data_IF_040097373988
#
_entry.id   IF_040097373988
#
_cell.length_a   1.000
_cell.length_b   1.000
_cell.length_c   1.000
_cell.angle_alpha   90.00
_cell.angle_beta   90.00
_cell.angle_gamma   90.00
#
_symmetry.space_group_name_H-M   'P 1'
#
loop_
_entity.id
_entity.type
_entity.pdbx_description
1 polymer ?
#
# COMPACT_ATOMS: atom_id res chain seq x y z
N UNK A 1 10.30 5.45 -20.48
CA UNK A 1 9.38 4.90 -20.04
C UNK A 1 10.56 4.56 -18.78
N UNK A 2 11.32 3.78 -18.83
CA UNK A 2 12.46 3.28 -17.66
C UNK A 2 12.66 4.61 -17.15
N UNK A 3 13.28 5.42 -17.65
CA UNK A 3 13.96 6.38 -17.65
C UNK A 3 13.27 7.33 -16.74
N UNK A 4 12.01 7.70 -17.38
CA UNK A 4 11.10 9.01 -16.68
C UNK A 4 10.57 8.02 -15.50
N UNK A 5 9.98 6.84 -15.13
CA UNK A 5 9.94 6.44 -13.84
C UNK A 5 10.71 6.37 -12.94
N UNK A 6 12.39 6.32 -13.43
CA UNK A 6 13.49 6.54 -12.88
C UNK A 6 13.69 8.17 -11.94
N UNK A 7 13.46 9.10 -13.06
CA UNK A 7 13.73 10.04 -13.05
C UNK A 7 12.40 10.61 -11.74
N UNK A 8 11.50 10.17 -12.24
CA UNK A 8 10.34 10.20 -11.21
C UNK A 8 10.18 10.33 -9.85
N UNK A 9 10.76 8.57 -9.55
CA UNK A 9 11.12 8.19 -7.99
C UNK A 9 12.53 8.86 -7.61
N UNK A 10 13.25 9.24 -8.34
CA UNK A 10 14.59 9.93 -7.82
C UNK A 10 14.38 11.20 -7.24
N UNK A 11 13.30 12.21 -7.89
CA UNK A 11 12.27 13.43 -7.64
C UNK A 11 11.64 13.00 -6.37
N UNK A 12 10.74 11.77 -6.64
CA UNK A 12 10.43 11.88 -4.93
C UNK A 12 10.98 11.69 -3.42
N UNK A 13 12.11 10.76 -4.34
CA UNK A 13 13.13 10.78 -2.84
C UNK A 13 13.42 12.05 -2.42
N UNK A 14 13.63 12.72 -2.99
CA UNK A 14 14.73 14.36 -2.60
C UNK A 14 13.90 14.59 -1.90
N UNK A 15 14.39 15.16 -0.58
CA UNK A 15 14.51 15.37 1.09
C UNK A 15 13.05 16.80 0.99
N UNK A 16 13.40 17.31 -0.19
CA UNK A 16 12.64 18.48 -0.60
C UNK A 16 11.08 18.84 -0.76
N UNK A 17 11.02 16.96 -1.18
CA UNK A 17 9.52 16.76 -2.01
C UNK A 17 8.47 16.01 -0.67
N UNK A 18 8.47 16.49 0.56
CA UNK A 18 7.65 15.91 1.61
C UNK A 18 6.65 16.87 1.46
N UNK A 19 6.40 18.43 1.14
CA UNK A 19 5.15 18.58 0.88
C UNK A 19 4.63 18.24 -0.39
N UNK A 20 5.26 17.90 -1.62
CA UNK A 20 4.69 17.28 -2.99
C UNK A 20 4.48 15.73 -2.63
N UNK A 21 4.98 15.03 -1.81
CA UNK A 21 4.31 13.79 -1.55
C UNK A 21 2.82 14.07 -0.54
N UNK A 22 3.01 15.02 0.60
CA UNK A 22 1.19 15.51 1.09
C UNK A 22 0.27 15.76 0.20
N UNK A 23 1.52 16.48 -1.03
CA UNK A 23 0.17 16.84 -2.00
C UNK A 23 -0.52 15.27 -2.75
N UNK A 24 0.26 14.79 -2.99
CA UNK A 24 -0.15 13.45 -3.82
C UNK A 24 -0.82 12.70 -2.86
N UNK A 25 -0.49 12.36 -1.89
CA UNK A 25 -1.49 11.48 -0.88
C UNK A 25 -3.00 12.32 -0.65
N UNK A 26 -3.06 13.60 -0.68
CA UNK A 26 -4.04 14.04 -0.88
C UNK A 26 -5.19 13.88 -1.91
N UNK A 27 -4.91 14.06 -3.00
CA UNK A 27 -5.26 13.75 -4.36
C UNK A 27 -5.54 11.84 -4.36
N UNK A 28 -4.87 11.36 -4.16
CA UNK A 28 -4.90 9.95 -3.60
C UNK A 28 -6.18 9.35 -2.84
N UNK A 29 -6.52 10.63 -1.87
CA UNK A 29 -7.56 10.32 -0.91
C UNK A 29 -9.57 10.18 -1.43
N UNK A 30 -9.26 10.86 -2.38
CA UNK A 30 -10.56 10.42 -3.39
C UNK A 30 -10.99 9.31 -4.28
N UNK A 31 -9.04 8.35 -4.30
CA UNK A 31 -9.42 7.19 -5.22
C UNK A 31 -9.92 5.84 -4.47
N UNK A 32 -11.26 5.73 -4.79
CA UNK A 32 -11.95 4.60 -4.29
C UNK A 32 -12.50 3.95 -5.06
N UNK A 33 -12.44 2.62 -4.86
CA UNK A 33 -12.99 1.30 -5.45
C UNK A 33 -15.08 1.62 -5.44
N UNK A 34 -15.72 0.69 -6.57
CA UNK A 34 -16.54 1.06 -6.46
C UNK A 34 -17.34 -0.44 -5.56
N UNK A 35 -18.03 0.51 -4.74
CA UNK A 35 -19.22 -0.45 -3.47
C UNK A 35 -19.63 -1.88 -4.07
N UNK A 36 -19.12 -2.54 -2.95
CA UNK A 36 -19.53 -4.35 -3.35
C UNK A 36 -20.06 -4.81 -1.91
N UNK A 37 -21.33 -5.45 -2.30
CA UNK A 37 -22.07 -5.89 -1.61
C UNK A 37 -21.00 -7.19 -0.53
N UNK A 38 -21.39 -7.56 0.96
CA UNK A 38 -20.69 -8.31 1.71
C UNK A 38 -21.13 -9.51 0.86
N UNK A 39 -22.34 -9.97 0.14
CA UNK A 39 -22.81 -11.15 -0.29
C UNK A 39 -21.53 -11.68 -1.26
N UNK A 40 -21.73 -10.39 -1.87
CA UNK A 40 -20.19 -10.85 -3.34
C UNK A 40 -19.38 -10.92 -3.23
N UNK A 41 -18.57 -10.73 -1.71
CA UNK A 41 -17.25 -10.68 -1.34
C UNK A 41 -17.40 -11.86 -0.95
N UNK A 42 -18.57 -12.89 -0.25
CA UNK A 42 -18.77 -14.07 0.35
C UNK A 42 -18.22 -14.73 -0.71
N UNK A 43 -19.33 -14.76 -1.99
CA UNK A 43 -19.08 -15.56 -2.94
C UNK A 43 -18.28 -15.65 -3.78
N UNK A 44 -17.39 -14.72 -3.94
CA UNK A 44 -15.73 -14.47 -4.60
C UNK A 44 -14.92 -15.14 -3.51
N UNK A 45 -14.93 -14.86 -2.24
CA UNK A 45 -13.87 -15.58 -1.32
C UNK A 45 -13.93 -16.97 -1.42
N UNK A 46 -15.49 -17.59 -1.28
CA UNK A 46 -15.71 -19.03 -1.73
C UNK A 46 -15.37 -19.73 -2.47
N UNK A 47 -15.60 -18.97 -3.87
CA UNK A 47 -15.04 -19.39 -4.87
C UNK A 47 -13.72 -19.74 -5.21
N UNK A 48 -12.41 -18.94 -4.08
CA UNK A 48 -11.14 -18.61 -4.58
C UNK A 48 -10.47 -19.94 -3.31
N UNK A 49 -11.45 -20.89 -2.26
CA UNK A 49 -11.16 -21.00 -1.20
C UNK A 49 -11.27 -22.68 -1.31
N UNK A 50 -10.42 -23.33 -2.24
CA UNK A 50 -11.04 -24.69 -2.96
C UNK A 50 -11.31 -26.03 -2.06
N UNK A 51 -10.45 -26.03 -0.56
CA UNK A 51 -10.82 -27.01 0.39
C UNK A 51 -11.40 -26.74 1.43
N UNK A 52 -12.15 -25.66 2.00
CA UNK A 52 -13.08 -25.18 3.04
C UNK A 52 -13.49 -23.73 2.86
N UNK A 53 -14.90 -23.98 2.69
CA UNK A 53 -15.74 -22.68 2.75
C UNK A 53 -15.54 -21.60 3.94
N UNK A 54 -15.20 -20.64 3.86
CA UNK A 54 -14.56 -19.68 5.00
C UNK A 54 -16.38 -18.95 5.74
N UNK A 55 -16.39 -18.90 6.82
CA UNK A 55 -17.44 -19.20 7.75
C UNK A 55 -17.76 -17.59 7.11
N UNK A 56 -18.95 -16.93 7.67
CA UNK A 56 -19.25 -15.67 7.31
C UNK A 56 -19.02 -15.18 8.31
N UNK A 57 -18.87 -15.25 9.66
CA UNK A 57 -18.13 -14.38 10.63
C UNK A 57 -16.51 -14.41 10.61
N UNK A 58 -15.69 -15.10 10.25
CA UNK A 58 -14.63 -15.30 9.38
C UNK A 58 -14.28 -14.32 8.65
N UNK A 59 -15.01 -13.82 7.50
CA UNK A 59 -14.96 -12.98 6.23
C UNK A 59 -15.58 -11.73 6.99
N UNK A 60 -15.89 -11.30 8.38
CA UNK A 60 -16.83 -10.39 8.48
C UNK A 60 -15.70 -9.89 9.20
N UNK A 61 -14.96 -10.84 9.91
CA UNK A 61 -14.04 -10.17 11.02
C UNK A 61 -12.52 -9.60 9.93
N UNK A 62 -12.23 -10.25 9.22
CA UNK A 62 -11.27 -10.01 8.14
C UNK A 62 -11.93 -8.61 7.68
N UNK A 63 -13.14 -8.36 7.30
CA UNK A 63 -13.32 -7.22 6.32
C UNK A 63 -13.15 -5.74 7.27
N UNK A 64 -13.42 -6.22 8.93
CA UNK A 64 -13.67 -5.17 9.90
C UNK A 64 -11.91 -5.23 10.03
N UNK A 65 -10.84 -5.74 10.32
CA UNK A 65 -9.86 -5.80 10.45
C UNK A 65 -9.39 -4.81 9.19
N UNK A 66 -9.48 -5.06 7.69
CA UNK A 66 -9.70 -4.16 6.75
C UNK A 66 -10.00 -2.63 6.94
N UNK A 67 -10.71 -2.71 7.21
CA UNK A 67 -11.34 -1.42 7.61
C UNK A 67 -10.86 -0.56 8.74
N UNK A 68 -10.44 -1.25 9.82
CA UNK A 68 -9.48 -0.62 10.86
C UNK A 68 -8.48 0.03 10.53
N UNK A 69 -7.94 -0.43 9.35
CA UNK A 69 -6.62 -0.43 9.09
C UNK A 69 -6.20 0.75 7.65
N UNK A 70 -7.59 1.41 7.58
CA UNK A 70 -8.35 1.87 6.41
C UNK A 70 -8.14 1.58 4.80
N UNK A 71 -7.73 0.20 4.65
CA UNK A 71 -7.32 -0.78 3.42
C UNK A 71 -9.00 -0.76 2.96
N UNK A 72 -10.22 -0.39 3.46
CA UNK A 72 -11.11 -0.63 3.05
C UNK A 72 -12.17 0.31 3.44
N UNK A 73 -13.11 1.38 2.39
CA UNK A 73 -13.68 1.37 3.41
C UNK A 73 -15.78 0.64 3.76
N UNK A 74 -16.18 1.50 4.66
CA UNK A 74 -17.52 0.92 5.15
C UNK A 74 -18.89 1.72 4.85
N UNK A 75 -19.24 2.53 3.54
CA UNK A 75 -20.58 2.97 3.47
C UNK A 75 -21.78 2.37 2.99
N UNK A 76 -23.03 2.86 3.63
CA UNK A 76 -23.86 1.96 3.79
C UNK A 76 -24.02 0.54 3.67
N UNK A 77 -23.39 -0.35 4.26
CA UNK A 77 -23.14 -1.40 4.51
C UNK A 77 -22.53 -2.54 3.20
N UNK A 78 -22.06 -1.53 2.28
CA UNK A 78 -20.90 -2.20 1.07
C UNK A 78 -19.61 -1.74 1.41
N UNK A 79 -18.98 -2.61 0.86
CA UNK A 79 -16.75 -2.35 1.11
C UNK A 79 -16.41 -1.60 -0.24
N UNK A 80 -15.85 -0.75 0.13
CA UNK A 80 -15.22 -0.31 -0.83
C UNK A 80 -13.46 -0.47 -0.62
N UNK A 81 -12.69 -0.25 -1.66
CA UNK A 81 -11.59 -0.44 -1.39
C UNK A 81 -10.92 1.03 -1.42
N UNK A 82 -10.13 1.03 -0.94
CA UNK A 82 -9.41 2.51 -0.54
C UNK A 82 -8.19 2.48 -1.31
N UNK A 83 -7.96 2.78 -2.88
CA UNK A 83 -7.11 2.59 -3.78
C UNK A 83 -5.81 3.26 -3.26
N UNK A 84 -6.11 5.06 -3.10
CA UNK A 84 -5.22 5.51 -2.82
C UNK A 84 -4.96 5.33 -1.53
N UNK A 85 -5.27 5.35 -0.44
CA UNK A 85 -4.39 4.56 0.86
C UNK A 85 -3.42 3.85 0.65
N UNK A 86 -3.90 2.56 -0.02
CA UNK A 86 -3.05 1.07 -0.54
C UNK A 86 -1.64 1.76 -1.47
N UNK A 87 -1.99 2.75 -2.35
CA UNK A 87 -1.25 3.51 -3.26
C UNK A 87 -0.19 4.19 -2.37
N UNK A 88 -0.50 4.76 -1.23
CA UNK A 88 0.15 5.78 -0.38
C UNK A 88 1.14 4.41 0.53
N UNK A 89 0.84 3.51 0.88
CA UNK A 89 0.88 2.42 1.91
C UNK A 89 2.32 2.00 0.68
N UNK A 90 2.26 1.71 0.01
CA UNK A 90 3.03 1.13 -1.09
C UNK A 90 4.21 2.18 -1.13
N UNK A 91 3.93 3.23 -1.49
CA UNK A 91 4.80 3.98 -2.15
C UNK A 91 5.55 4.42 -0.99
N UNK A 92 5.49 4.30 0.37
CA UNK A 92 6.01 5.11 1.62
C UNK A 92 6.76 3.66 2.19
N UNK A 93 6.46 2.74 1.65
CA UNK A 93 7.37 0.87 2.06
C UNK A 93 8.46 1.50 1.09
N UNK A 94 8.26 1.71 -0.24
CA UNK A 94 9.24 0.98 -1.31
C UNK A 94 10.15 2.50 -1.07
N UNK A 95 9.38 3.86 -0.37
CA UNK A 95 10.49 5.28 -0.56
C UNK A 95 11.41 4.70 1.07
N UNK A 96 10.82 4.47 2.50
CA UNK A 96 11.73 3.94 2.92
C UNK A 96 12.73 2.39 3.33
N UNK A 97 12.36 1.49 1.61
CA UNK A 97 13.13 0.24 1.51
C UNK A 97 14.37 1.05 1.37
N UNK A 98 13.96 2.36 0.03
CA UNK A 98 15.29 2.38 -0.96
C UNK A 98 16.04 3.68 0.26
N UNK A 99 15.50 4.20 0.91
CA UNK A 99 16.57 4.34 2.43
C UNK A 99 17.20 3.30 2.95
N UNK A 100 16.98 2.99 3.10
CA UNK A 100 17.35 1.64 4.62
C UNK A 100 18.50 0.97 3.53
N UNK A 101 18.43 0.58 2.17
CA UNK A 101 18.87 0.75 1.46
C UNK A 101 20.29 1.19 1.03
N UNK A 102 20.36 2.31 0.82
CA UNK A 102 21.41 3.63 1.11
C UNK A 102 22.09 3.20 2.33
N UNK A 103 21.81 3.43 3.18
CA UNK A 103 21.74 3.41 4.46
C UNK A 103 22.97 1.85 4.37
N UNK A 104 22.71 0.70 4.14
CA UNK A 104 23.48 -0.10 4.22
C UNK A 104 24.45 -0.13 3.28
N UNK A 105 24.45 0.35 2.17
CA UNK A 105 25.29 0.80 0.88
C UNK A 105 26.14 1.50 1.17
N UNK A 106 26.22 2.96 2.53
CA UNK A 106 27.16 3.51 3.23
C UNK A 106 27.76 2.56 3.95
N UNK A 107 27.23 1.97 5.00
CA UNK A 107 27.63 1.35 6.03
C UNK A 107 28.92 -0.12 5.26
N UNK A 108 28.61 -0.71 4.50
CA UNK A 108 29.14 -1.89 3.50
C UNK A 108 30.49 -0.86 3.01
N UNK A 109 30.36 0.34 2.85
CA UNK A 109 31.61 1.32 2.11
C UNK A 109 32.31 1.68 3.13
N UNK A 110 32.00 1.77 4.29
CA UNK A 110 32.60 2.24 5.79
C UNK A 110 33.75 1.07 6.04
N UNK A 111 33.17 -0.15 5.92
CA UNK A 111 34.05 -1.39 6.55
C UNK A 111 34.87 -1.81 5.33
N UNK A 112 34.29 -1.68 4.37
CA UNK A 112 35.54 -1.89 3.18
C UNK A 112 36.64 -1.14 3.44
N UNK A 113 36.90 0.55 3.66
CA UNK A 113 37.36 1.32 4.03
C UNK A 113 38.17 0.85 5.03
N UNK A 114 37.84 0.59 6.13
CA UNK A 114 38.64 0.33 7.54
C UNK A 114 39.32 -0.95 7.38
N UNK A 115 39.45 -2.36 6.66
CA UNK A 115 39.79 -3.16 6.02
C UNK A 115 40.65 -3.38 5.30
N UNK A 116 41.14 -1.65 4.82
CA UNK A 116 42.27 -1.43 4.21
C UNK A 116 43.18 -1.00 4.75
#
# INVERSE_FOLDING_TARGET
>A
MTSELELAFAKLMNPRMSAGLMVLYSLLGDLKGNPVEPREVRKAVDNRVDKRRVSKQSITNAARRLEETNIIDRKENKYRVNYGYLISVLLNTVLEMTHRIEDLEDEILALKLLDR
#
